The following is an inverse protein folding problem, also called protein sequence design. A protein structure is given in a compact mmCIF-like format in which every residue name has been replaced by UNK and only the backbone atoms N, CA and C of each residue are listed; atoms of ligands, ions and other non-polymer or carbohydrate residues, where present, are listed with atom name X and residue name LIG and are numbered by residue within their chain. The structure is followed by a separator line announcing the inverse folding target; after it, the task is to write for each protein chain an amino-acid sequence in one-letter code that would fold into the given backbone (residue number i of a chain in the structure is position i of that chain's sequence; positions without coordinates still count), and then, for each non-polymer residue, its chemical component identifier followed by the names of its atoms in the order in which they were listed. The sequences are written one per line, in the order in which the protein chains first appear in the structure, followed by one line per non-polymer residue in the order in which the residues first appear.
data_IF_003560335962
#
_entry.id   IF_003560335962
#
_cell.length_a   1.000
_cell.length_b   1.000
_cell.length_c   1.000
_cell.angle_alpha   90.00
_cell.angle_beta   90.00
_cell.angle_gamma   90.00
#
_symmetry.space_group_name_H-M   'P 1'
#
loop_
_entity.id
_entity.type
_entity.pdbx_description
1 polymer ?
#
# COMPACT_ATOMS: atom_id res chain seq x y z
N UNK A 1 40.31 39.00 -0.53
CA UNK A 1 38.90 38.82 0.76
C UNK A 1 37.53 39.42 -0.07
N UNK A 2 37.78 39.75 -1.19
CA UNK A 2 36.61 40.11 -1.94
C UNK A 2 35.52 38.54 -2.64
N UNK A 3 36.68 37.96 -3.38
CA UNK A 3 36.01 36.53 -3.94
C UNK A 3 35.10 35.87 -2.85
N UNK A 4 35.19 35.95 -2.02
CA UNK A 4 34.32 35.27 -0.40
C UNK A 4 32.89 36.19 -0.63
N UNK A 5 33.37 37.04 -0.47
CA UNK A 5 31.96 37.88 -0.23
C UNK A 5 31.31 38.15 -1.56
N UNK A 6 31.69 37.80 -2.53
CA UNK A 6 30.74 37.76 -4.12
C UNK A 6 30.28 36.32 -4.15
N UNK A 7 30.97 35.59 -3.56
CA UNK A 7 29.93 34.11 -3.73
C UNK A 7 29.37 34.08 -2.48
N UNK A 8 29.04 34.30 -1.23
CA UNK A 8 28.02 34.71 -0.32
C UNK A 8 27.45 35.51 -0.64
N UNK A 9 26.90 36.64 -2.19
CA UNK A 9 26.33 37.39 -2.47
C UNK A 9 25.36 36.50 -3.42
N UNK A 10 26.04 35.75 -4.21
CA UNK A 10 25.43 34.70 -5.47
C UNK A 10 24.74 33.63 -4.61
N UNK A 11 25.19 32.90 -3.47
CA UNK A 11 24.65 31.85 -2.51
C UNK A 11 23.12 32.37 -2.26
N UNK A 12 22.90 33.94 -1.99
CA UNK A 12 21.98 34.45 -1.45
C UNK A 12 21.16 34.73 -2.24
N UNK A 13 21.67 35.63 -3.60
CA UNK A 13 20.48 35.44 -4.47
C UNK A 13 19.78 34.09 -5.18
N UNK A 14 20.98 33.15 -5.24
CA UNK A 14 20.30 31.69 -5.27
C UNK A 14 19.09 31.33 -4.54
N UNK A 15 19.76 31.36 -3.15
CA UNK A 15 18.38 30.85 -2.08
C UNK A 15 17.34 31.66 -2.19
N UNK A 16 17.13 33.12 -2.74
CA UNK A 16 16.04 33.80 -2.67
C UNK A 16 15.37 33.74 -3.72
N UNK A 17 16.09 33.14 -5.42
CA UNK A 17 15.58 32.53 -6.38
C UNK A 17 14.70 31.38 -5.84
N UNK A 18 15.32 30.27 -5.31
CA UNK A 18 15.05 29.19 -4.57
C UNK A 18 13.55 29.08 -3.90
N UNK A 19 13.44 30.05 -3.12
CA UNK A 19 12.04 30.41 -2.52
C UNK A 19 10.91 30.78 -3.23
N UNK A 20 11.38 31.48 -4.18
CA UNK A 20 10.66 32.12 -5.08
C UNK A 20 9.92 31.12 -6.18
N UNK A 21 10.38 30.31 -6.53
CA UNK A 21 10.23 29.15 -7.04
C UNK A 21 9.62 27.75 -6.55
N UNK A 22 10.07 27.62 -4.61
CA UNK A 22 9.35 27.39 -3.91
C UNK A 22 7.85 27.36 -3.95
N UNK A 23 7.43 29.05 -3.68
CA UNK A 23 6.78 29.80 -3.28
C UNK A 23 5.31 29.41 -4.73
N UNK A 24 6.01 29.57 -5.76
CA UNK A 24 5.34 29.56 -7.27
C UNK A 24 4.51 27.89 -7.16
N UNK A 25 5.62 26.65 -7.20
CA UNK A 25 4.84 25.24 -7.05
C UNK A 25 3.77 25.17 -5.75
N UNK A 26 4.24 26.08 -4.50
CA UNK A 26 2.80 25.21 -3.67
C UNK A 26 1.79 26.48 -3.94
N UNK A 27 1.40 27.30 -4.71
CA UNK A 27 0.46 28.22 -5.33
C UNK A 27 0.01 26.88 -6.44
N UNK A 28 0.79 26.35 -7.53
CA UNK A 28 0.29 25.93 -8.42
C UNK A 28 -0.59 24.26 -7.82
N UNK A 29 0.04 23.57 -6.98
CA UNK A 29 -0.69 22.78 -6.13
C UNK A 29 -2.02 22.71 -5.19
N UNK A 30 -2.01 24.25 -4.79
CA UNK A 30 -3.08 24.82 -4.36
C UNK A 30 -4.47 25.10 -5.44
N UNK A 31 -4.18 25.74 -6.44
CA UNK A 31 -5.31 25.62 -7.66
C UNK A 31 -5.02 24.04 -8.16
N UNK A 32 -4.50 22.95 -8.58
CA UNK A 32 -4.50 21.91 -8.89
C UNK A 32 -5.89 21.14 -8.08
N UNK A 33 -5.52 21.79 -6.47
CA UNK A 33 -6.39 20.69 -5.42
C UNK A 33 -7.94 21.41 -5.26
N UNK A 34 -7.89 22.67 -5.87
CA UNK A 34 -9.08 23.47 -5.80
C UNK A 34 -9.71 23.30 -6.97
N UNK A 35 -9.33 22.65 -8.09
CA UNK A 35 -9.82 22.03 -9.69
C UNK A 35 -10.61 20.81 -9.14
N UNK A 36 -9.36 19.76 -8.81
CA UNK A 36 -10.46 18.28 -7.94
C UNK A 36 -11.27 18.28 -7.44
N UNK A 37 -11.40 19.50 -6.57
CA UNK A 37 -12.87 19.53 -5.22
C UNK A 37 -13.99 19.89 -6.41
N UNK A 38 -13.59 20.46 -6.93
CA UNK A 38 -15.05 21.35 -7.94
C UNK A 38 -15.69 20.29 -8.87
N UNK A 39 -14.69 19.33 -9.12
CA UNK A 39 -15.36 18.27 -10.07
C UNK A 39 -15.65 16.52 -9.76
N UNK A 40 -16.18 16.67 -8.42
CA UNK A 40 -17.04 16.07 -8.17
C UNK A 40 -18.50 16.29 -8.07
N UNK A 41 -18.99 15.82 -8.99
CA UNK A 41 -20.91 15.68 -9.00
C UNK A 41 -20.91 14.28 -8.45
N UNK A 42 -21.55 14.92 -7.64
CA UNK A 42 -22.03 13.72 -6.48
C UNK A 42 -23.78 13.76 -7.08
N UNK A 43 -23.51 12.57 -8.06
CA UNK A 43 -24.86 11.99 -8.55
C UNK A 43 -25.32 11.31 -8.11
N UNK A 44 -26.30 11.67 -7.17
CA UNK A 44 -27.34 10.21 -6.34
C UNK A 44 -28.18 10.00 -6.90
N UNK A 45 -27.86 8.96 -7.84
CA UNK A 45 -28.64 8.45 -8.67
C UNK A 45 -28.80 6.98 -8.19
N UNK A 46 -30.24 7.27 -7.34
CA UNK A 46 -30.93 6.00 -6.54
C UNK A 46 -31.31 5.51 -7.93
N UNK A 47 -30.27 3.93 -8.24
CA UNK A 47 -30.78 2.76 -9.01
C UNK A 47 -31.81 2.18 -8.14
N UNK A 48 -33.11 1.93 -8.49
CA UNK A 48 -33.72 0.62 -7.86
C UNK A 48 -33.45 -0.27 -8.82
N UNK A 49 -33.07 -1.72 -7.76
CA UNK A 49 -32.86 -2.71 -8.42
C UNK A 49 -34.38 -3.25 -8.29
N UNK A 50 -34.99 -3.23 -10.19
CA UNK A 50 -35.70 -4.09 -10.51
C UNK A 50 -35.62 -5.56 -10.77
N UNK A 51 -36.22 -6.14 -9.63
CA UNK A 51 -36.06 -7.86 -9.33
C UNK A 51 -36.85 -8.24 -11.03
N UNK A 52 -35.77 -8.83 -11.78
CA UNK A 52 -36.08 -9.47 -13.30
C UNK A 52 -36.06 -10.77 -12.72
N UNK A 53 -37.89 -11.32 -12.93
CA UNK A 53 -38.34 -12.40 -12.40
C UNK A 53 -38.24 -12.95 -13.87
N UNK A 54 -37.44 -14.38 -13.98
CA UNK A 54 -37.10 -15.13 -15.51
C UNK A 54 -38.34 -15.73 -15.34
N UNK A 55 -38.94 -15.63 -16.96
CA UNK A 55 -39.69 -16.84 -16.86
C UNK A 55 -39.63 -17.90 -16.99
N UNK A 56 -40.19 -18.98 -16.54
CA UNK A 56 -39.98 -20.35 -16.29
C UNK A 56 -40.07 -20.90 -17.74
N UNK A 57 -38.92 -21.39 -18.52
CA UNK A 57 -39.08 -22.29 -19.75
C UNK A 57 -40.28 -23.61 -18.84
N UNK A 58 -41.25 -23.10 -19.99
CA UNK A 58 -42.55 -24.04 -20.08
C UNK A 58 -41.49 -25.98 -20.72
N UNK A 59 -41.17 -26.82 -19.62
CA UNK A 59 -41.12 -27.91 -19.69
C UNK A 59 -42.34 -29.01 -20.29
N UNK A 60 -41.35 -29.43 -21.94
CA UNK A 60 -42.31 -30.43 -22.16
C UNK A 60 -42.02 -31.55 -21.52
N UNK A 61 -43.39 -32.30 -21.84
CA UNK A 61 -44.19 -33.90 -21.08
C UNK A 61 -43.03 -34.76 -21.64
N UNK A 62 -41.95 -35.18 -21.25
CA UNK A 62 -41.00 -36.01 -20.91
C UNK A 62 -42.31 -37.02 -19.82
N UNK A 63 -43.03 -37.82 -20.90
CA UNK A 63 -43.50 -38.88 -20.61
C UNK A 63 -43.47 -40.01 -21.17
N UNK A 64 -42.90 -41.15 -20.61
CA UNK A 64 -42.48 -42.40 -21.30
C UNK A 64 -40.56 -42.71 -21.46
N UNK A 65 -40.02 -42.64 -20.65
CA UNK A 65 -39.02 -43.41 -19.66
C UNK A 65 -39.60 -43.80 -18.95
N UNK A 66 -38.64 -45.25 -18.70
CA UNK A 66 -38.69 -46.51 -18.16
C UNK A 66 -37.88 -46.20 -16.78
N UNK A 67 -38.97 -46.28 -15.78
CA UNK A 67 -38.40 -46.05 -14.46
C UNK A 67 -36.96 -46.98 -14.08
N UNK A 68 -35.86 -46.22 -13.91
CA UNK A 68 -34.45 -46.55 -13.29
C UNK A 68 -34.23 -45.84 -12.13
N UNK A 69 -34.07 -47.00 -11.09
CA UNK A 69 -33.65 -46.84 -9.90
C UNK A 69 -32.89 -45.66 -9.78
N UNK A 70 -33.05 -44.51 -8.78
CA UNK A 70 -32.18 -43.40 -8.83
C UNK A 70 -30.81 -44.19 -7.89
N UNK A 71 -29.42 -43.80 -8.52
CA UNK A 71 -27.66 -44.28 -7.98
C UNK A 71 -28.39 -43.14 -6.72
N UNK A 72 -28.30 -44.68 -5.58
CA UNK A 72 -27.96 -43.58 -4.12
C UNK A 72 -26.87 -42.51 -4.32
N UNK A 73 -27.27 -40.97 -3.69
CA UNK A 73 -26.22 -39.78 -3.56
C UNK A 73 -25.31 -39.98 -2.45
N UNK A 74 -24.19 -39.64 -3.09
CA UNK A 74 -23.09 -39.63 -1.17
C UNK A 74 -23.27 -38.75 -0.85
N UNK A 75 -24.30 -38.82 0.35
CA UNK A 75 -24.51 -37.20 1.63
C UNK A 75 -23.67 -37.46 1.74
N UNK A 76 -22.11 -37.17 1.87
CA UNK A 76 -21.47 -36.08 2.54
C UNK A 76 -22.09 -34.96 3.40
N UNK A 77 -22.62 -35.53 4.50
CA UNK A 77 -23.12 -34.49 5.72
C UNK A 77 -22.56 -33.59 6.52
N UNK A 78 -22.36 -32.50 5.69
CA UNK A 78 -21.90 -31.10 6.58
C UNK A 78 -22.82 -30.89 7.94
N UNK A 79 -22.45 -31.23 8.85
CA UNK A 79 -22.96 -30.76 9.77
C UNK A 79 -22.69 -29.28 9.81
N UNK A 80 -23.85 -28.55 9.25
CA UNK A 80 -23.86 -26.96 9.60
C UNK A 80 -23.40 -26.10 10.62
N UNK A 81 -22.95 -24.85 10.57
CA UNK A 81 -22.48 -24.05 11.30
C UNK A 81 -24.19 -23.32 12.01
N UNK A 82 -24.50 -23.91 13.11
CA UNK A 82 -25.51 -23.54 13.31
C UNK A 82 -25.42 -22.06 13.76
N UNK A 83 -26.69 -21.39 13.43
CA UNK A 83 -26.54 -19.88 13.59
C UNK A 83 -26.02 -18.97 14.08
N UNK A 84 -25.32 -18.14 14.22
CA UNK A 84 -24.48 -17.35 15.69
C UNK A 84 -25.25 -15.78 15.17
N UNK A 85 -26.31 -15.83 16.01
CA UNK A 85 -27.02 -14.44 15.86
C UNK A 85 -26.48 -13.18 15.82
N UNK A 86 -25.80 -12.91 14.89
CA UNK A 86 -24.96 -11.31 14.77
C UNK A 86 -26.17 -10.21 14.95
N UNK A 87 -26.49 -10.00 16.40
CA UNK A 87 -27.31 -8.52 16.88
C UNK A 87 -26.13 -7.90 18.44
N UNK A 88 -24.97 -7.15 17.92
CA UNK A 88 -24.68 -6.50 18.50
C UNK A 88 -24.10 -5.26 18.06
N UNK A 89 -24.93 -4.43 18.11
CA UNK A 89 -24.66 -3.15 17.77
C UNK A 89 -24.09 -2.42 18.37
N UNK A 90 -22.75 -2.11 19.08
CA UNK A 90 -22.03 -1.47 19.15
C UNK A 90 -22.08 0.20 18.88
N UNK A 91 -22.59 1.05 19.13
CA UNK A 91 -22.85 2.37 19.03
C UNK A 91 -22.20 2.83 20.36
N UNK A 92 -21.00 3.12 20.83
CA UNK A 92 -20.69 3.45 22.05
C UNK A 92 -19.58 4.64 21.34
N UNK A 93 -19.81 5.76 21.19
CA UNK A 93 -19.23 7.12 20.98
C UNK A 93 -18.64 7.44 22.05
N UNK A 94 -17.07 7.21 21.67
CA UNK A 94 -16.13 7.88 23.19
C UNK A 94 -15.83 9.38 22.66
N UNK A 95 -16.77 10.63 22.98
CA UNK A 95 -16.26 11.77 23.40
C UNK A 95 -16.04 11.92 24.92
N UNK A 96 -15.39 12.08 24.85
CA UNK A 96 -14.17 12.55 26.70
C UNK A 96 -13.30 13.90 25.90
N UNK A 97 -13.61 14.85 25.57
CA UNK A 97 -13.02 15.80 25.73
C UNK A 97 -12.29 16.30 26.99
N UNK A 98 -11.33 16.23 27.65
CA UNK A 98 -10.76 16.72 28.93
C UNK A 98 -10.53 17.86 28.85
N UNK A 99 -11.61 19.30 28.80
CA UNK A 99 -10.96 20.28 29.42
C UNK A 99 -11.02 20.65 30.79
N UNK A 100 -9.23 20.44 31.14
CA UNK A 100 -8.24 20.75 31.89
C UNK A 100 -7.04 21.97 31.80
N UNK A 101 -7.88 23.23 31.27
CA UNK A 101 -7.10 24.01 32.29
C UNK A 101 -5.71 24.19 33.18
N UNK A 102 -5.12 24.54 33.16
CA UNK A 102 -4.09 25.26 33.49
C UNK A 102 -3.28 26.26 33.45
N UNK A 103 -3.96 27.57 33.16
CA UNK A 103 -3.59 28.36 33.56
C UNK A 103 -2.67 29.05 35.00
N UNK A 104 -1.23 28.67 34.42
CA UNK A 104 -0.88 29.43 36.21
C UNK A 104 0.67 28.97 35.81
N UNK A 105 1.30 30.05 35.29
CA UNK A 105 2.66 30.74 35.70
C UNK A 105 3.12 32.39 35.30
N UNK A 106 2.94 33.10 36.39
CA UNK A 106 3.91 33.58 37.23
C UNK A 106 5.46 34.19 36.61
N UNK A 107 5.34 35.51 36.37
CA UNK A 107 6.67 36.46 35.67
C UNK A 107 7.65 36.55 36.69
N UNK A 108 8.40 36.43 36.68
CA UNK A 108 10.00 36.32 37.09
C UNK A 108 10.77 35.58 36.58
N UNK A 109 12.29 35.51 36.10
CA UNK A 109 13.66 37.24 36.37
C UNK A 109 14.29 36.69 35.37
N UNK A 110 15.06 37.81 35.01
CA UNK A 110 16.04 38.34 34.26
C UNK A 110 17.51 37.35 34.45
N UNK A 111 17.63 35.81 34.09
CA UNK A 111 19.10 34.90 34.23
C UNK A 111 19.00 34.26 33.18
N UNK A 112 19.83 34.46 32.09
CA UNK A 112 20.20 34.01 30.86
C UNK A 112 20.98 34.58 29.82
N UNK A 113 22.55 34.32 30.13
CA UNK A 113 23.47 34.25 29.10
C UNK A 113 24.53 33.36 29.13
N UNK A 114 24.65 32.31 30.23
CA UNK A 114 26.00 31.54 29.96
C UNK A 114 24.99 30.00 29.56
N UNK A 115 23.97 29.57 29.54
CA UNK A 115 23.23 28.41 29.05
C UNK A 115 23.30 27.72 28.11
N UNK A 116 23.05 28.81 27.03
CA UNK A 116 23.30 28.72 25.30
C UNK A 116 24.18 27.42 24.78
N UNK A 117 25.47 27.33 25.64
CA UNK A 117 26.21 27.14 24.65
C UNK A 117 26.16 24.90 25.19
N UNK A 118 25.28 24.62 26.05
CA UNK A 118 25.24 23.59 26.21
C UNK A 118 24.29 22.93 26.14
N UNK A 119 22.93 23.18 25.10
CA UNK A 119 21.58 23.05 24.28
C UNK A 119 22.70 22.77 23.50
N UNK A 120 23.41 23.38 22.78
CA UNK A 120 23.71 23.15 21.38
C UNK A 120 24.35 21.61 21.18
N UNK A 121 25.06 21.52 21.94
CA UNK A 121 25.74 19.64 22.89
C UNK A 121 24.97 18.53 22.35
N UNK A 122 23.78 19.04 23.86
CA UNK A 122 22.56 18.14 23.77
C UNK A 122 21.74 17.77 22.47
N UNK A 123 21.84 18.69 21.29
CA UNK A 123 20.90 18.79 20.27
C UNK A 123 21.56 17.64 19.31
N UNK A 124 23.00 17.89 19.06
CA UNK A 124 23.50 17.14 18.21
C UNK A 124 23.86 15.16 18.73
N UNK A 125 24.14 15.11 19.88
CA UNK A 125 24.18 13.92 20.71
C UNK A 125 22.83 13.15 20.54
N UNK A 126 21.10 13.65 20.40
CA UNK A 126 20.09 13.23 20.50
C UNK A 126 20.15 13.37 18.78
N UNK A 127 20.30 14.00 17.83
CA UNK A 127 20.83 13.56 16.49
C UNK A 127 21.11 12.16 16.06
N UNK A 128 22.22 12.37 16.52
CA UNK A 128 23.21 11.18 16.52
C UNK A 128 22.76 9.81 16.87
N UNK A 129 22.00 10.11 18.02
CA UNK A 129 21.21 9.00 18.91
C UNK A 129 19.81 8.44 17.75
N UNK A 130 19.42 9.54 17.02
CA UNK A 130 18.17 9.25 16.07
C UNK A 130 18.65 8.53 15.08
N UNK A 131 19.76 8.97 14.44
CA UNK A 131 20.45 8.48 12.87
C UNK A 131 20.48 6.86 13.55
N UNK A 132 21.90 6.26 14.47
CA UNK A 132 21.85 5.43 15.32
C UNK A 132 19.82 4.25 15.09
N UNK A 133 19.52 4.80 15.99
CA UNK A 133 17.91 4.49 15.59
C UNK A 133 18.04 3.56 14.44
N UNK A 134 17.57 4.61 13.43
CA UNK A 134 17.36 4.81 12.10
C UNK A 134 18.46 3.68 11.58
N UNK A 135 19.58 3.38 11.82
CA UNK A 135 20.35 2.54 10.89
C UNK A 135 19.98 1.57 11.63
N UNK A 136 19.31 1.13 13.00
CA UNK A 136 19.34 -0.19 12.88
C UNK A 136 18.22 -0.49 12.72
N UNK A 137 16.85 0.53 12.53
CA UNK A 137 15.71 -0.15 11.88
C UNK A 137 15.71 -0.33 10.23
N UNK A 138 16.90 0.21 9.68
CA UNK A 138 16.95 -0.26 8.18
C UNK A 138 18.28 -1.84 8.20
N UNK A 139 18.60 -2.11 9.08
CA UNK A 139 18.90 -3.28 9.25
C UNK A 139 17.91 -4.76 9.45
N UNK A 140 17.10 -4.09 10.78
CA UNK A 140 15.95 -5.39 10.77
C UNK A 140 15.03 -4.97 9.46
N UNK A 141 14.91 -4.08 8.84
CA UNK A 141 13.77 -4.34 7.77
C UNK A 141 14.63 -4.97 6.87
N UNK A 142 15.76 -4.79 6.12
CA UNK A 142 16.99 -5.61 5.50
C UNK A 142 16.69 -7.19 6.03
N UNK A 143 16.77 -7.63 7.44
CA UNK A 143 16.70 -8.96 7.28
C UNK A 143 15.53 -9.58 7.07
N UNK A 144 14.52 -8.69 7.57
CA UNK A 144 12.98 -9.48 6.99
C UNK A 144 12.54 -9.21 5.45
N UNK A 145 13.57 -8.77 4.73
CA UNK A 145 12.79 -9.11 3.19
C UNK A 145 14.21 -9.77 3.09
N UNK A 146 15.35 -9.82 3.52
CA UNK A 146 16.18 -10.96 3.17
C UNK A 146 15.40 -12.61 3.60
N UNK A 147 14.40 -12.25 4.98
CA UNK A 147 14.16 -13.79 5.22
C UNK A 147 12.91 -14.24 4.33
N UNK A 148 11.91 -13.15 3.89
CA UNK A 148 10.59 -12.99 3.09
C UNK A 148 11.28 -13.63 1.83
N UNK A 149 12.27 -13.22 0.84
CA UNK A 149 12.63 -13.97 -0.06
C UNK A 149 13.78 -14.70 0.00
N UNK A 150 13.96 -15.08 1.32
CA UNK A 150 15.19 -16.88 1.37
C UNK A 150 13.93 -18.31 0.94
N UNK A 151 12.83 -17.51 1.61
CA UNK A 151 11.99 -18.57 1.89
C UNK A 151 11.07 -19.00 0.43
N UNK A 152 11.07 -18.14 -0.77
CA UNK A 152 10.76 -18.36 -2.06
C UNK A 152 11.25 -19.68 -2.77
N UNK A 153 10.54 -20.34 -3.37
CA UNK A 153 10.96 -21.29 -4.43
C UNK A 153 11.69 -21.21 -5.49
N UNK A 154 12.15 -21.31 -6.39
CA UNK A 154 12.81 -20.90 -7.37
C UNK A 154 11.82 -20.66 -8.59
N UNK A 155 10.60 -20.77 -8.64
CA UNK A 155 9.99 -20.54 -9.46
C UNK A 155 8.67 -19.78 -9.16
N UNK A 156 8.61 -19.71 -7.48
CA UNK A 156 7.96 -18.24 -7.13
C UNK A 156 9.07 -17.09 -7.62
N UNK A 157 10.18 -17.09 -7.19
CA UNK A 157 11.22 -16.01 -7.62
C UNK A 157 11.30 -15.49 -8.97
N UNK A 158 11.38 -16.70 -9.90
CA UNK A 158 11.03 -16.10 -11.26
C UNK A 158 10.10 -15.62 -11.79
N UNK A 159 8.79 -15.59 -11.13
CA UNK A 159 7.58 -15.02 -11.32
C UNK A 159 7.70 -13.45 -10.57
N UNK A 160 7.91 -13.35 -9.46
CA UNK A 160 8.76 -12.01 -8.63
C UNK A 160 8.88 -11.34 -9.71
N UNK A 161 10.81 -11.97 -10.07
CA UNK A 161 11.41 -10.95 -10.77
C UNK A 161 10.87 -10.94 -12.36
N UNK A 162 10.13 -11.95 -13.01
CA UNK A 162 8.99 -11.07 -14.13
C UNK A 162 8.14 -10.24 -13.74
N UNK A 163 7.49 -10.16 -13.00
CA UNK A 163 6.37 -9.01 -12.16
C UNK A 163 7.31 -7.62 -12.56
N UNK A 164 8.61 -7.87 -11.47
CA UNK A 164 9.42 -6.70 -11.07
C UNK A 164 9.76 -5.90 -12.20
N UNK A 165 10.68 -6.87 -13.27
CA UNK A 165 10.97 -6.29 -14.39
C UNK A 165 10.04 -5.73 -15.59
N UNK A 166 8.69 -6.34 -15.71
CA UNK A 166 7.82 -5.97 -16.93
C UNK A 166 7.66 -4.79 -15.94
N UNK A 167 7.00 -4.55 -15.02
CA UNK A 167 6.82 -3.19 -14.24
C UNK A 167 7.64 -2.05 -14.11
N UNK A 168 9.14 -1.96 -14.01
CA UNK A 168 10.22 -1.38 -14.74
C UNK A 168 9.92 -0.86 -16.00
N UNK A 169 9.94 -1.93 -16.90
CA UNK A 169 9.60 -1.24 -18.48
C UNK A 169 8.73 -0.98 -18.28
N UNK A 170 7.37 0.00 -17.34
CA UNK A 170 6.47 0.37 -17.85
C UNK A 170 5.22 -0.27 -18.43
N UNK A 171 5.22 -1.84 -17.98
CA UNK A 171 4.19 -2.28 -18.75
C UNK A 171 3.01 -2.77 -17.57
N UNK A 172 1.80 -2.49 -17.96
CA UNK A 172 0.67 -2.99 -17.27
C UNK A 172 1.02 -4.86 -16.96
N UNK A 173 0.93 -5.13 -15.60
CA UNK A 173 1.45 -6.59 -15.92
C UNK A 173 0.24 -7.27 -15.53
N UNK A 174 -0.25 -8.06 -16.20
CA UNK A 174 -1.33 -8.94 -16.40
C UNK A 174 -1.41 -11.05 -16.25
N UNK A 175 -1.33 -11.76 -15.70
CA UNK A 175 -1.07 -13.17 -15.56
C UNK A 175 -0.96 -13.60 -16.91
N UNK A 176 -1.96 -12.98 -18.26
CA UNK A 176 -1.24 -13.53 -19.38
C UNK A 176 0.31 -13.44 -19.87
N UNK A 177 0.54 -12.27 -19.68
CA UNK A 177 1.92 -11.92 -19.73
C UNK A 177 2.98 -12.58 -19.37
N UNK A 178 2.76 -12.80 -18.18
CA UNK A 178 3.57 -13.74 -17.17
C UNK A 178 4.03 -14.73 -17.81
N UNK A 179 2.80 -15.42 -18.33
CA UNK A 179 2.42 -17.12 -18.91
C UNK A 179 3.18 -17.24 -19.63
N UNK A 180 2.94 -16.22 -20.84
CA UNK A 180 3.89 -16.04 -22.02
C UNK A 180 5.46 -15.93 -21.68
N UNK A 181 6.06 -15.51 -21.02
CA UNK A 181 7.44 -15.16 -20.49
C UNK A 181 8.19 -16.17 -20.13
N UNK A 182 6.92 -17.08 -19.25
CA UNK A 182 7.98 -17.88 -18.62
C UNK A 182 7.22 -19.51 -19.01
N UNK A 183 6.18 -19.26 -19.62
CA UNK A 183 5.80 -20.71 -20.73
C UNK A 183 5.17 -21.62 -19.42
N UNK A 184 4.50 -20.79 -18.27
CA UNK A 184 3.57 -21.65 -17.74
C UNK A 184 2.37 -21.22 -17.77
N UNK A 185 1.79 -21.65 -17.28
CA UNK A 185 -0.23 -21.74 -16.97
C UNK A 185 -0.57 -20.97 -16.37
N UNK A 186 -1.47 -19.59 -17.09
CA UNK A 186 -2.17 -18.46 -15.77
C UNK A 186 -2.81 -19.25 -14.72
N UNK A 187 -3.00 -20.10 -14.76
CA UNK A 187 -3.53 -20.67 -13.25
C UNK A 187 -2.65 -20.88 -12.27
N UNK A 188 -1.53 -21.49 -12.87
CA UNK A 188 -0.19 -21.80 -12.00
C UNK A 188 0.68 -20.30 -11.94
N UNK A 189 0.75 -19.27 -12.76
CA UNK A 189 1.01 -17.51 -12.28
C UNK A 189 0.27 -17.50 -11.06
N UNK A 190 -1.27 -17.63 -11.40
CA UNK A 190 -1.93 -17.28 -10.31
C UNK A 190 -1.89 -18.23 -8.69
N UNK A 191 -1.41 -18.84 -8.88
CA UNK A 191 -1.27 -19.67 -7.67
C UNK A 191 -0.07 -19.41 -6.86
N UNK A 192 1.37 -19.18 -7.79
CA UNK A 192 2.27 -18.55 -7.38
C UNK A 192 2.37 -17.43 -6.94
N UNK A 193 1.68 -16.40 -7.51
CA UNK A 193 0.90 -15.10 -6.57
C UNK A 193 1.15 -15.16 -5.52
N UNK A 194 0.12 -15.81 -5.40
CA UNK A 194 -0.74 -15.79 -4.13
C UNK A 194 -0.11 -16.51 -3.00
N UNK A 195 0.62 -17.26 -3.54
CA UNK A 195 1.60 -17.82 -2.23
C UNK A 195 2.74 -16.86 -1.98
N UNK A 196 3.40 -16.00 -2.87
CA UNK A 196 4.36 -14.92 -2.76
C UNK A 196 3.88 -13.84 -1.47
N UNK A 197 2.50 -13.43 -2.31
CA UNK A 197 1.85 -12.54 -0.86
C UNK A 197 1.61 -13.39 0.31
N UNK A 198 1.16 -14.22 0.38
CA UNK A 198 1.05 -15.38 1.48
C UNK A 198 1.97 -15.78 2.41
N UNK A 199 3.44 -15.30 1.42
CA UNK A 199 4.75 -16.14 2.55
C UNK A 199 5.24 -13.57 2.73
N UNK A 200 4.19 -12.65 2.53
CA UNK A 200 4.95 -11.59 3.16
C UNK A 200 5.52 -10.79 2.51
N UNK A 201 5.57 -11.26 1.10
CA UNK A 201 6.19 -10.36 0.01
C UNK A 201 4.70 -8.87 -0.47
N UNK A 202 5.00 -8.07 -0.66
CA UNK A 202 4.25 -6.80 -0.88
C UNK A 202 3.65 -6.56 -2.25
N UNK A 203 3.25 -7.50 -2.76
CA UNK A 203 2.58 -7.68 -4.31
C UNK A 203 1.08 -7.07 -4.02
N UNK A 204 0.86 -5.74 -4.82
CA UNK A 204 -0.50 -5.87 -4.77
C UNK A 204 -1.37 -6.14 -6.33
N UNK A 205 -2.45 -6.34 -5.87
CA UNK A 205 -3.31 -7.02 -6.93
C UNK A 205 -4.37 -6.35 -7.06
N UNK A 206 -4.63 -5.42 -8.40
CA UNK A 206 -5.57 -4.32 -8.79
C UNK A 206 -6.52 -4.83 -10.21
N UNK A 207 -8.35 -4.79 -9.79
CA UNK A 207 -8.85 -5.34 -10.85
C UNK A 207 -9.30 -4.17 -11.90
N UNK A 208 -8.83 -4.29 -12.86
CA UNK A 208 -9.40 -3.35 -14.09
C UNK A 208 -10.66 -3.56 -14.78
N UNK A 209 -11.55 -2.62 -14.88
CA UNK A 209 -12.71 -3.25 -15.51
C UNK A 209 -13.62 -4.42 -15.22
N UNK A 210 -13.50 -4.70 -14.16
CA UNK A 210 -14.02 -6.34 -13.47
C UNK A 210 -13.05 -7.32 -14.30
N UNK A 211 -12.70 -7.14 -15.41
CA UNK A 211 -12.13 -8.52 -15.96
C UNK A 211 -10.68 -8.67 -16.11
N UNK A 212 -9.62 -7.70 -15.85
CA UNK A 212 -8.06 -7.64 -15.89
C UNK A 212 -7.74 -7.61 -14.21
N UNK A 213 -6.32 -8.49 -13.99
CA UNK A 213 -6.46 -8.27 -12.81
C UNK A 213 -4.91 -7.87 -13.39
N UNK A 214 -4.28 -6.41 -12.89
CA UNK A 214 -3.35 -5.96 -12.74
C UNK A 214 -2.28 -6.39 -11.58
N UNK A 215 -0.88 -6.27 -11.70
CA UNK A 215 -0.16 -6.78 -10.72
C UNK A 215 0.97 -5.62 -10.78
N UNK A 216 1.24 -5.44 -9.48
CA UNK A 216 2.16 -4.42 -9.30
C UNK A 216 3.11 -4.63 -7.65
N UNK A 217 3.94 -4.16 -7.63
CA UNK A 217 5.16 -4.06 -6.68
C UNK A 217 4.56 -2.82 -5.76
N UNK A 218 4.62 -2.87 -4.05
CA UNK A 218 4.94 -1.99 -3.25
C UNK A 218 6.09 -1.09 -3.84
N UNK A 219 5.76 0.51 -4.07
CA UNK A 219 6.41 1.48 -4.42
C UNK A 219 7.25 1.17 -3.14
N UNK A 220 7.17 0.96 -2.00
CA UNK A 220 7.99 1.16 -0.56
C UNK A 220 9.39 0.23 -0.73
N UNK A 221 8.99 -1.13 -1.07
CA UNK A 221 9.66 -2.26 -1.65
C UNK A 221 10.62 -1.85 -2.77
N UNK A 222 9.93 -1.39 -3.67
CA UNK A 222 10.80 -0.50 -4.60
C UNK A 222 11.94 0.46 -4.33
N UNK A 223 11.68 1.24 -3.41
CA UNK A 223 12.36 2.40 -3.04
C UNK A 223 13.73 1.65 -1.84
N UNK A 224 12.99 0.78 -1.36
CA UNK A 224 14.24 0.32 -0.39
C UNK A 224 15.25 -0.76 -1.00
N UNK A 225 14.58 -1.76 -2.25
CA UNK A 225 15.53 -2.44 -2.65
C UNK A 225 15.16 -2.85 -4.11
N UNK A 226 16.00 -2.97 -5.42
CA UNK A 226 16.29 -3.00 -6.53
C UNK A 226 16.66 -4.38 -6.73
N UNK A 227 15.81 -4.91 -7.95
CA UNK A 227 15.46 -6.50 -7.96
C UNK A 227 16.80 -6.99 -8.30
N UNK A 228 18.25 -6.57 -8.19
CA UNK A 228 19.48 -6.73 -8.10
C UNK A 228 19.97 -7.18 -6.70
N UNK A 229 19.89 -5.90 -5.73
CA UNK A 229 19.61 -5.88 -4.25
C UNK A 229 18.77 -7.86 -4.20
N UNK A 230 17.42 -7.62 -4.26
CA UNK A 230 16.93 -8.84 -3.74
C UNK A 230 17.83 -10.09 -4.39
N UNK A 231 17.84 -10.45 -5.07
CA UNK A 231 18.66 -11.20 -6.05
C UNK A 231 19.93 -11.81 -4.79
N UNK A 232 20.85 -10.84 -5.05
CA UNK A 232 21.91 -11.12 -4.11
C UNK A 232 21.57 -11.53 -2.31
N UNK A 233 20.46 -10.75 -1.78
CA UNK A 233 20.04 -10.70 -0.32
C UNK A 233 19.33 -12.51 -0.38
N UNK A 234 18.76 -12.64 -1.23
CA UNK A 234 18.56 -14.16 -1.49
C UNK A 234 19.84 -15.50 -1.29
N UNK A 235 20.84 -15.35 -1.92
CA UNK A 235 21.92 -16.12 -2.20
C UNK A 235 22.82 -15.95 -1.21
N UNK A 236 22.63 -14.62 -0.37
CA UNK A 236 23.33 -14.79 1.09
C UNK A 236 22.76 -16.14 2.12
#
# INVERSE_FOLDING_TARGET
MDQLKEAFLRIKQDIIALQEQITNLTQQLEEIKRTLNLNNPTNNSTNQTIQQINPAFQHAPTDNLPLKSLKPQDLTISTGNGGVPTNRQADRQANQQTDKNIDFYTFHSEETYENSKNQLKTDQINHIQRVSEVLESLDSIRKEIRSNFKHLTSQEMAVFSAIYTFEEQGFVVDYSLISQKLGLSESSIRDYVHKIIKKGIPLLKSKENNKKVALSISQDLKKIASLQTILNLRKL
#
